data_IF_882701124729
#
_entry.id   IF_882701124729
#
_cell.length_a   1.000
_cell.length_b   1.000
_cell.length_c   1.000
_cell.angle_alpha   90.00
_cell.angle_beta   90.00
_cell.angle_gamma   90.00
#
_symmetry.space_group_name_H-M   'P 1'
#
loop_
_entity.id
_entity.type
_entity.pdbx_description
1 polymer ?
#
# COMPACT_ATOMS: atom_id res chain seq x y z
N UNK A 1 -16.05 -11.46 -12.52
CA UNK A 1 -15.92 -10.55 -10.97
C UNK A 1 -14.42 -9.63 -11.15
N UNK A 2 -13.49 -10.02 -11.63
CA UNK A 2 -12.60 -8.80 -11.56
C UNK A 2 -12.33 -8.06 -12.76
N UNK A 3 -13.22 -8.28 -13.68
CA UNK A 3 -13.94 -6.96 -14.92
C UNK A 3 -14.70 -6.31 -13.82
N UNK A 4 -15.35 -6.67 -13.08
CA UNK A 4 -16.05 -5.70 -12.79
C UNK A 4 -15.73 -4.79 -11.50
N UNK A 5 -14.87 -5.36 -10.59
CA UNK A 5 -13.74 -4.82 -9.86
C UNK A 5 -12.94 -3.43 -10.37
N UNK A 6 -12.58 -3.89 -11.82
CA UNK A 6 -11.40 -3.58 -12.52
C UNK A 6 -12.72 -2.01 -13.13
N UNK A 7 -13.60 -2.02 -13.88
CA UNK A 7 -14.31 -1.28 -14.55
C UNK A 7 -14.69 -0.41 -13.65
N UNK A 8 -15.52 -0.94 -12.29
CA UNK A 8 -16.18 -0.03 -11.43
C UNK A 8 -15.16 0.79 -10.88
N UNK A 9 -14.59 0.14 -10.05
CA UNK A 9 -13.69 0.92 -9.21
C UNK A 9 -11.98 1.37 -9.31
N UNK A 10 -11.63 1.10 -10.37
CA UNK A 10 -10.32 1.60 -11.02
C UNK A 10 -10.61 2.56 -11.82
N UNK A 11 -11.59 2.99 -12.73
CA UNK A 11 -12.45 4.22 -13.47
C UNK A 11 -12.67 4.85 -12.46
N UNK A 12 -13.51 4.82 -11.16
CA UNK A 12 -14.26 5.60 -10.40
C UNK A 12 -12.41 6.33 -9.73
N UNK A 13 -11.78 5.56 -9.58
CA UNK A 13 -10.52 6.18 -8.66
C UNK A 13 -9.89 7.22 -9.53
N UNK A 14 -9.62 6.79 -10.56
CA UNK A 14 -8.57 7.16 -11.72
C UNK A 14 -9.56 9.00 -12.03
N UNK A 15 -11.37 8.79 -12.46
CA UNK A 15 -11.80 10.06 -12.29
C UNK A 15 -11.57 10.90 -11.26
N UNK A 16 -11.83 10.31 -9.71
CA UNK A 16 -11.30 11.10 -8.74
C UNK A 16 -9.91 11.89 -8.62
N UNK A 17 -8.93 11.07 -9.14
CA UNK A 17 -7.38 11.72 -9.28
C UNK A 17 -7.32 12.69 -10.13
N UNK A 18 -8.19 12.52 -11.44
CA UNK A 18 -8.39 13.57 -12.31
C UNK A 18 -8.58 14.66 -12.12
N UNK A 19 -9.83 14.82 -11.33
CA UNK A 19 -10.66 15.89 -10.52
C UNK A 19 -9.76 16.34 -10.06
N UNK A 20 -8.64 15.98 -9.23
CA UNK A 20 -8.45 16.14 -7.90
C UNK A 20 -6.89 17.31 -8.57
N UNK A 21 -6.91 16.81 -9.96
CA UNK A 21 -5.66 16.91 -10.40
C UNK A 21 -6.16 18.55 -10.78
N UNK A 22 -7.13 18.40 -11.68
CA UNK A 22 -7.90 19.64 -12.05
C UNK A 22 -7.85 20.93 -11.10
N UNK A 23 -8.38 20.25 -9.72
CA UNK A 23 -8.38 21.16 -8.68
C UNK A 23 -7.18 22.03 -8.43
N UNK A 24 -5.99 21.50 -8.45
CA UNK A 24 -4.51 21.68 -7.98
C UNK A 24 -4.56 22.74 -9.25
N UNK A 25 -4.39 22.42 -10.62
CA UNK A 25 -3.81 23.04 -11.74
C UNK A 25 -4.61 24.61 -11.98
N UNK A 26 -6.39 24.58 -11.48
CA UNK A 26 -6.85 25.71 -11.06
C UNK A 26 -6.35 26.64 -10.27
N UNK A 27 -6.25 25.96 -9.03
CA UNK A 27 -5.02 26.85 -8.16
C UNK A 27 -3.76 27.00 -8.44
N UNK A 28 -3.14 26.65 -9.59
CA UNK A 28 -2.01 27.42 -10.26
C UNK A 28 -1.56 28.27 -11.37
N UNK A 29 -3.62 28.84 -11.81
CA UNK A 29 -4.06 29.06 -13.03
C UNK A 29 -3.63 28.10 -14.32
N UNK A 30 -3.22 27.51 -14.31
CA UNK A 30 -3.29 26.70 -15.79
C UNK A 30 -4.10 26.49 -16.28
N UNK A 31 -4.53 26.90 -17.96
CA UNK A 31 -5.38 26.78 -18.74
C UNK A 31 -5.99 25.34 -19.09
N UNK A 32 -7.28 25.17 -18.54
CA UNK A 32 -8.19 23.76 -18.08
C UNK A 32 -7.76 22.75 -19.63
N UNK A 33 -8.01 23.48 -20.75
CA UNK A 33 -7.88 22.84 -21.81
C UNK A 33 -6.12 22.39 -22.18
N UNK A 34 -5.63 23.19 -21.92
CA UNK A 34 -4.02 22.31 -22.46
C UNK A 34 -3.94 21.34 -20.73
N UNK A 35 -4.07 21.62 -19.42
CA UNK A 35 -3.99 20.33 -18.51
C UNK A 35 -4.84 19.35 -19.12
N UNK A 36 -6.28 19.52 -19.60
CA UNK A 36 -7.17 18.06 -20.06
C UNK A 36 -6.29 16.90 -21.24
N UNK A 37 -5.15 17.86 -22.57
CA UNK A 37 -4.48 17.68 -23.29
C UNK A 37 -3.28 16.87 -22.65
N UNK A 38 -2.80 17.34 -21.44
CA UNK A 38 -1.65 17.02 -21.43
C UNK A 38 -1.77 15.54 -20.54
N UNK A 39 -2.68 15.73 -19.57
CA UNK A 39 -3.25 14.91 -18.86
C UNK A 39 -3.77 13.18 -20.07
N UNK A 40 -4.34 13.46 -20.52
CA UNK A 40 -5.15 12.69 -21.60
C UNK A 40 -4.11 11.66 -22.63
N UNK A 41 -3.16 12.62 -22.86
CA UNK A 41 -1.94 12.32 -23.57
C UNK A 41 -0.99 11.40 -22.83
N UNK A 42 -0.65 11.70 -21.94
CA UNK A 42 0.27 11.42 -21.02
C UNK A 42 -0.28 9.81 -20.09
N UNK A 43 -1.62 9.69 -19.97
CA UNK A 43 -1.84 8.20 -19.68
C UNK A 43 -2.20 7.28 -20.93
N UNK A 44 -2.51 7.72 -22.06
CA UNK A 44 -2.44 7.07 -23.29
C UNK A 44 -0.92 6.40 -22.87
N UNK A 45 0.01 7.60 -23.43
CA UNK A 45 1.20 6.67 -23.58
C UNK A 45 1.76 5.94 -22.09
N UNK A 46 1.36 6.52 -21.27
CA UNK A 46 1.68 5.59 -19.76
C UNK A 46 0.95 4.14 -19.61
N UNK A 47 0.06 3.98 -20.06
CA UNK A 47 -0.94 2.94 -20.52
C UNK A 47 -0.52 2.09 -21.25
N UNK A 48 -0.53 2.42 -22.54
CA UNK A 48 0.45 1.84 -23.48
C UNK A 48 1.23 0.80 -23.00
N UNK A 49 2.52 1.68 -22.58
CA UNK A 49 3.47 1.64 -22.23
C UNK A 49 4.16 0.39 -21.10
N UNK A 50 2.88 0.94 -20.09
CA UNK A 50 2.92 -0.05 -19.13
C UNK A 50 2.47 -1.47 -19.15
N UNK A 51 1.08 -1.54 -19.84
CA UNK A 51 0.66 -2.66 -20.99
C UNK A 51 1.65 -3.81 -21.72
N UNK A 52 2.88 -2.40 -22.15
CA UNK A 52 3.67 -3.48 -23.43
C UNK A 52 4.42 -4.14 -22.28
N UNK A 53 5.05 -3.55 -21.34
CA UNK A 53 5.97 -3.94 -20.49
C UNK A 53 5.49 -5.21 -20.02
N UNK A 54 4.14 -5.16 -18.98
CA UNK A 54 3.47 -6.25 -18.76
C UNK A 54 3.65 -7.75 -19.03
N UNK A 55 2.83 -7.26 -20.58
CA UNK A 55 2.69 -8.36 -21.79
C UNK A 55 4.10 -9.12 -21.66
N UNK A 56 5.15 -8.07 -21.98
CA UNK A 56 6.78 -8.97 -21.99
C UNK A 56 7.40 -9.17 -20.82
N UNK A 57 6.98 -8.91 -20.00
CA UNK A 57 7.29 -9.45 -18.22
C UNK A 57 6.17 -11.04 -18.49
N UNK A 58 5.36 -11.09 -19.08
CA UNK A 58 4.82 -12.35 -18.50
C UNK A 58 4.94 -13.27 -19.71
N UNK A 59 5.70 -12.91 -20.83
CA UNK A 59 6.13 -13.80 -21.75
C UNK A 59 7.19 -14.37 -21.86
N UNK A 60 9.06 -13.34 -21.30
CA UNK A 60 9.72 -13.73 -20.46
C UNK A 60 10.10 -14.15 -19.53
N UNK A 61 9.55 -13.72 -18.32
CA UNK A 61 9.77 -14.44 -17.05
C UNK A 61 8.58 -15.67 -17.05
N UNK A 62 9.11 -16.99 -16.94
CA UNK A 62 8.50 -17.63 -16.56
C UNK A 62 8.00 -18.20 -15.15
N UNK A 63 7.10 -18.51 -14.49
CA UNK A 63 6.70 -18.32 -13.52
C UNK A 63 6.09 -17.48 -12.58
N UNK A 64 5.90 -16.24 -13.15
CA UNK A 64 6.35 -14.26 -12.41
C UNK A 64 4.98 -14.69 -11.42
N UNK A 65 5.16 -14.24 -10.15
CA UNK A 65 4.27 -13.91 -9.59
C UNK A 65 4.52 -15.21 -8.36
N UNK A 66 5.27 -16.33 -8.87
CA UNK A 66 5.59 -18.32 -7.68
C UNK A 66 6.07 -17.92 -6.63
N UNK A 67 5.95 -18.29 -5.52
CA UNK A 67 6.70 -18.59 -4.49
C UNK A 67 7.93 -18.48 -4.49
N UNK A 68 8.43 -19.70 -5.56
CA UNK A 68 9.75 -20.03 -5.93
C UNK A 68 10.07 -19.77 -7.29
N UNK A 69 9.78 -18.52 -7.38
CA UNK A 69 10.40 -18.02 -8.40
C UNK A 69 12.11 -17.25 -8.12
N UNK A 70 13.17 -18.17 -8.60
CA UNK A 70 14.42 -17.37 -8.45
C UNK A 70 15.28 -16.16 -8.55
N UNK A 71 14.22 -15.38 -9.62
CA UNK A 71 14.12 -13.80 -9.22
C UNK A 71 13.81 -13.00 -8.70
N UNK A 72 12.70 -13.69 -7.93
CA UNK A 72 11.84 -12.88 -6.03
C UNK A 72 10.94 -12.06 -6.87
N UNK A 73 10.69 -12.25 -8.43
CA UNK A 73 9.09 -11.34 -8.71
C UNK A 73 8.16 -12.10 -7.68
N UNK A 74 7.66 -11.22 -7.04
CA UNK A 74 6.33 -11.62 -6.31
C UNK A 74 5.52 -10.02 -6.41
N UNK A 75 4.40 -10.61 -6.67
CA UNK A 75 2.85 -9.56 -7.47
C UNK A 75 1.97 -9.81 -5.61
N UNK A 76 2.25 -8.95 -4.70
CA UNK A 76 1.51 -8.67 -3.18
C UNK A 76 0.22 -7.72 -3.83
N UNK A 77 -0.03 -6.95 -4.72
CA UNK A 77 -0.34 -5.96 -4.91
C UNK A 77 -1.94 -6.42 -5.81
N UNK A 78 -1.49 -7.06 -6.42
CA UNK A 78 -2.31 -8.13 -7.41
C UNK A 78 -3.22 -9.58 -7.06
N UNK A 79 -2.33 -10.21 -5.98
CA UNK A 79 -2.70 -11.39 -5.29
C UNK A 79 -3.88 -10.77 -3.88
N UNK A 80 -3.56 -9.72 -3.45
CA UNK A 80 -4.15 -8.85 -2.75
C UNK A 80 -5.79 -8.63 -3.70
N UNK A 81 -5.58 -8.08 -4.55
CA UNK A 81 -6.56 -7.19 -5.37
C UNK A 81 -7.62 -8.64 -6.02
N UNK A 82 -6.57 -9.71 -6.41
CA UNK A 82 -7.43 -11.01 -6.54
C UNK A 82 -8.22 -11.86 -5.20
N UNK A 83 -7.74 -11.85 -4.31
CA UNK A 83 -8.28 -12.41 -2.88
C UNK A 83 -9.20 -11.11 -2.67
N UNK A 84 -9.44 -10.28 -2.78
CA UNK A 84 -10.26 -9.36 -2.42
C UNK A 84 -11.56 -9.66 -3.20
N UNK A 85 -11.18 -10.01 -4.61
CA UNK A 85 -12.40 -10.27 -5.70
C UNK A 85 -12.95 -11.18 -5.50
N UNK A 86 -12.31 -12.47 -4.77
CA UNK A 86 -12.97 -13.86 -4.41
C UNK A 86 -13.46 -13.28 -3.36
N UNK A 87 -13.56 -12.78 -1.99
CA UNK A 87 -14.17 -12.30 -1.12
C UNK A 87 -15.26 -11.12 -0.83
N UNK A 88 -15.73 -10.50 -2.07
CA UNK A 88 -16.16 -9.78 -1.99
C UNK A 88 -17.41 -10.08 -3.45
N UNK A 89 -16.90 -10.84 -4.12
CA UNK A 89 -17.56 -10.88 -5.55
C UNK A 89 -18.09 -12.27 -5.72
N UNK A 90 -16.90 -13.71 -5.24
CA UNK A 90 -17.52 -14.78 -6.01
C UNK A 90 -18.53 -15.49 -4.28
N UNK A 91 -17.67 -14.98 -3.28
CA UNK A 91 -17.99 -15.49 -2.00
C UNK A 91 -19.59 -14.75 -1.83
N UNK A 92 -19.35 -13.13 -1.73
CA UNK A 92 -20.17 -12.55 -1.12
C UNK A 92 -20.46 -12.21 -0.01
N UNK A 93 -20.80 -10.84 0.13
CA UNK A 93 -21.15 -10.51 1.63
C UNK A 93 -21.87 -10.89 2.13
N UNK A 94 -23.16 -11.52 1.48
CA UNK A 94 -23.84 -12.25 2.26
C UNK A 94 -23.55 -13.80 3.21
N UNK A 95 -22.51 -14.24 2.80
CA UNK A 95 -22.15 -15.70 3.18
C UNK A 95 -20.32 -15.11 4.30
N UNK A 96 -20.65 -13.97 4.75
CA UNK A 96 -19.15 -13.76 5.06
C UNK A 96 -19.37 -12.36 6.06
N UNK A 97 -20.82 -11.22 6.14
CA UNK A 97 -21.27 -10.45 6.89
C UNK A 97 -22.19 -10.77 7.34
N UNK A 98 -23.16 -11.28 7.02
CA UNK A 98 -24.65 -11.83 7.82
C UNK A 98 -24.75 -12.16 9.02
N UNK A 99 -26.10 -11.87 9.49
CA UNK A 99 -25.99 -12.29 10.52
C UNK A 99 -26.02 -13.54 11.17
N UNK A 100 -25.27 -14.33 11.83
CA UNK A 100 -24.55 -15.19 12.39
C UNK A 100 -23.79 -15.77 11.44
N UNK A 101 -23.14 -15.45 10.65
CA UNK A 101 -21.42 -15.46 10.35
C UNK A 101 -20.11 -15.32 10.83
N UNK A 102 -19.02 -15.38 10.35
CA UNK A 102 -18.15 -15.28 11.44
C UNK A 102 -17.54 -13.99 11.08
N UNK A 103 -17.87 -13.06 10.25
CA UNK A 103 -17.20 -12.13 9.94
C UNK A 103 -18.39 -10.96 10.21
N UNK A 104 -19.58 -11.01 11.01
CA UNK A 104 -20.24 -10.32 11.15
C UNK A 104 -20.64 -9.20 11.93
N UNK A 105 -19.27 -9.17 13.14
CA UNK A 105 -19.20 -8.32 13.58
C UNK A 105 -18.29 -7.10 13.78
N UNK A 106 -17.65 -7.80 12.54
CA UNK A 106 -16.86 -6.69 11.85
C UNK A 106 -17.51 -5.60 10.77
N UNK A 107 -18.83 -5.85 10.15
CA UNK A 107 -20.03 -4.71 9.94
C UNK A 107 -20.06 -3.50 10.46
N UNK A 108 -20.01 -3.69 12.12
CA UNK A 108 -20.03 -2.48 13.42
C UNK A 108 -19.36 -1.77 13.25
N UNK A 109 -17.87 -1.95 12.73
CA UNK A 109 -17.03 -1.03 13.03
C UNK A 109 -17.74 0.34 11.83
N UNK A 110 -18.31 0.29 11.17
CA UNK A 110 -19.00 1.45 10.85
C UNK A 110 -19.67 2.33 11.71
N UNK A 111 -20.17 1.67 12.42
CA UNK A 111 -20.91 2.68 14.16
C UNK A 111 -19.71 3.12 14.60
N UNK A 112 -18.33 2.55 14.37
CA UNK A 112 -17.72 2.59 15.49
C UNK A 112 -16.82 4.14 14.56
N UNK A 113 -16.69 4.33 13.33
CA UNK A 113 -16.05 5.20 12.77
C UNK A 113 -17.41 6.47 12.57
N UNK A 114 -18.86 6.30 12.78
CA UNK A 114 -19.67 7.30 12.80
C UNK A 114 -19.36 8.24 15.13
N UNK A 115 -19.14 7.39 15.68
CA UNK A 115 -19.15 7.57 16.57
C UNK A 115 -18.04 8.42 17.27
N UNK A 116 -16.79 7.78 16.56
CA UNK A 116 -15.80 8.48 17.15
C UNK A 116 -15.39 10.17 16.65
N UNK A 117 -15.90 10.21 15.66
CA UNK A 117 -15.68 11.69 15.58
C UNK A 117 -16.90 12.75 16.06
N UNK A 118 -17.64 12.14 16.55
CA UNK A 118 -19.17 12.68 17.68
C UNK A 118 -18.54 13.08 18.74
N UNK A 119 -17.81 11.72 19.45
CA UNK A 119 -17.53 11.76 20.64
C UNK A 119 -16.17 12.50 20.89
N UNK A 120 -15.37 12.89 19.62
CA UNK A 120 -14.50 13.58 19.45
C UNK A 120 -14.90 15.02 19.81
N UNK A 121 -16.32 15.40 19.12
CA UNK A 121 -17.03 16.53 18.95
C UNK A 121 -16.95 17.23 20.55
N UNK A 122 -17.75 15.96 21.25
CA UNK A 122 -18.40 16.19 22.38
C UNK A 122 -17.18 16.43 23.67
N UNK A 123 -16.52 15.81 23.29
CA UNK A 123 -15.34 16.35 24.54
C UNK A 123 -14.56 17.34 24.09
N UNK A 124 -14.32 17.66 22.92
CA UNK A 124 -13.85 19.11 22.55
C UNK A 124 -14.68 20.02 22.84
N UNK A 125 -15.93 20.05 23.03
CA UNK A 125 -16.84 20.89 23.20
C UNK A 125 -16.93 21.30 24.92
N UNK A 126 -16.68 19.97 25.89
CA UNK A 126 -16.62 20.33 27.16
C UNK A 126 -15.22 20.48 27.72
N UNK A 127 -14.34 19.85 27.49
CA UNK A 127 -12.89 19.86 28.38
C UNK A 127 -11.88 21.18 27.62
N UNK A 128 -12.23 21.62 26.06
CA UNK A 128 -11.79 22.32 25.74
C UNK A 128 -10.24 21.77 25.24
N UNK A 129 -9.58 20.42 24.94
CA UNK A 129 -8.31 20.02 25.39
C UNK A 129 -8.02 20.67 23.91
N UNK A 130 -6.41 20.82 23.81
CA UNK A 130 -5.58 21.29 22.75
C UNK A 130 -5.23 20.40 22.07
N UNK A 131 -5.44 18.87 22.64
CA UNK A 131 -4.23 17.71 21.96
C UNK A 131 -5.47 17.26 20.72
N UNK A 132 -6.77 17.36 21.49
CA UNK A 132 -7.50 16.50 20.44
C UNK A 132 -8.27 17.44 19.10
N UNK A 133 -7.59 18.86 19.03
CA UNK A 133 -7.91 19.26 17.83
C UNK A 133 -6.67 18.95 16.95
N UNK A 134 -5.67 18.14 16.87
CA UNK A 134 -5.28 17.70 16.19
C UNK A 134 -5.68 16.33 15.39
N UNK A 135 -6.12 15.75 16.23
CA UNK A 135 -6.77 14.53 16.26
C UNK A 135 -7.50 14.23 14.72
N UNK A 136 -7.72 13.82 13.67
CA UNK A 136 -8.33 13.12 12.90
C UNK A 136 -8.73 12.02 12.49
N UNK A 137 -9.79 11.31 12.88
CA UNK A 137 -10.53 9.76 12.90
C UNK A 137 -10.40 9.38 12.00
N UNK A 138 -11.39 10.46 11.02
CA UNK A 138 -11.05 9.74 9.41
C UNK A 138 -10.02 8.99 8.72
N UNK A 139 -9.09 10.32 9.04
CA UNK A 139 -7.16 10.04 8.70
C UNK A 139 -6.90 8.59 9.24
N UNK A 140 -7.59 8.45 10.52
CA UNK A 140 -6.71 7.38 11.40
C UNK A 140 -7.29 6.15 10.75
N UNK A 141 -8.29 5.83 10.57
CA UNK A 141 -8.92 4.98 10.13
C UNK A 141 -9.02 4.66 8.42
N UNK A 142 -8.58 5.97 7.79
CA UNK A 142 -8.48 5.48 6.57
C UNK A 142 -6.77 5.05 6.52
N UNK A 143 -5.89 5.35 6.73
CA UNK A 143 -4.75 4.83 7.26
C UNK A 143 -4.31 3.09 6.96
N UNK A 144 -5.54 2.60 7.78
CA UNK A 144 -5.18 1.07 7.54
C UNK A 144 -5.50 0.66 6.63
N UNK A 145 -6.40 1.16 5.14
CA UNK A 145 -6.81 0.45 4.32
C UNK A 145 -5.79 -0.06 3.24
N UNK A 146 -4.32 0.23 3.50
CA UNK A 146 -3.51 0.05 2.62
C UNK A 146 -2.75 -1.28 3.67
N UNK A 147 -2.70 -1.71 4.75
CA UNK A 147 -1.94 -2.91 5.48
C UNK A 147 -2.58 -4.01 4.56
N UNK A 148 -2.95 -4.85 3.79
CA UNK A 148 -2.92 -5.82 3.20
C UNK A 148 -1.99 -5.93 2.38
N UNK A 149 -1.29 -5.09 1.74
CA UNK A 149 -0.31 -5.11 0.75
C UNK A 149 1.33 -4.26 1.71
N UNK A 150 1.01 -3.52 2.46
CA UNK A 150 2.16 -2.64 3.39
C UNK A 150 2.23 -3.28 5.16
N UNK A 151 3.66 -4.06 5.04
CA UNK A 151 3.92 -4.35 6.24
C UNK A 151 3.94 -3.79 6.99
N UNK A 152 3.90 -3.86 8.49
CA UNK A 152 4.04 -2.97 9.68
C UNK A 152 5.23 -2.80 9.61
N UNK A 153 6.65 -2.91 8.81
CA UNK A 153 7.49 -2.43 8.69
C UNK A 153 7.43 -1.34 7.30
N UNK A 154 6.94 -1.13 7.06
CA UNK A 154 6.71 0.19 5.69
C UNK A 154 5.56 1.06 6.77
N UNK A 155 4.82 0.90 7.66
CA UNK A 155 4.28 1.69 8.47
C UNK A 155 5.10 2.40 9.62
N UNK A 156 5.63 1.83 10.44
CA UNK A 156 6.48 2.30 11.36
C UNK A 156 7.09 2.85 10.93
N UNK A 157 8.12 3.00 10.06
CA UNK A 157 9.06 3.85 8.89
C UNK A 157 8.58 5.26 8.82
N UNK A 158 7.15 5.10 7.83
CA UNK A 158 6.19 6.39 7.34
C UNK A 158 5.87 7.45 8.72
N UNK A 159 5.84 6.69 9.82
CA UNK A 159 5.07 7.39 10.97
C UNK A 159 6.80 8.25 11.46
N UNK A 160 7.36 7.52 11.49
CA UNK A 160 8.53 7.87 11.87
C UNK A 160 9.36 9.57 10.99
N UNK A 161 9.54 8.58 9.73
CA UNK A 161 9.95 9.73 8.95
C UNK A 161 9.06 10.84 8.85
N UNK A 162 7.58 10.82 9.04
CA UNK A 162 6.56 11.55 8.69
C UNK A 162 6.42 12.74 10.18
N UNK A 163 6.78 11.85 11.20
CA UNK A 163 7.21 13.05 12.38
C UNK A 163 8.28 13.92 12.43
N UNK A 164 9.51 13.06 11.59
CA UNK A 164 10.78 13.85 11.89
C UNK A 164 10.74 15.78 11.14
N UNK A 165 10.09 14.99 9.69
CA UNK A 165 9.56 16.02 8.38
C UNK A 165 9.06 16.65 9.21
N UNK A 166 7.54 16.41 9.53
CA UNK A 166 6.40 17.21 9.66
C UNK A 166 6.33 17.88 10.82
N UNK A 167 6.72 17.24 11.82
CA UNK A 167 7.16 18.07 13.35
C UNK A 167 8.10 18.68 14.09
N UNK A 168 9.73 17.90 13.89
CA UNK A 168 10.64 18.43 13.71
C UNK A 168 11.47 19.46 12.89
N UNK A 169 11.29 19.20 11.52
CA UNK A 169 12.15 20.14 10.95
C UNK A 169 11.22 20.69 10.59
N UNK A 170 10.11 20.69 10.82
CA UNK A 170 8.74 22.21 10.28
C UNK A 170 9.03 23.35 11.23
N UNK A 171 9.35 22.67 12.71
CA UNK A 171 9.31 23.46 13.70
C UNK A 171 10.42 24.31 13.82
N UNK A 172 11.69 23.83 13.48
CA UNK A 172 13.19 23.80 13.55
C UNK A 172 13.65 24.84 12.71
N UNK A 173 13.11 24.31 11.33
CA UNK A 173 13.73 24.54 9.95
C UNK A 173 12.72 24.86 9.16
N UNK A 174 11.78 26.44 9.49
CA UNK A 174 10.74 26.44 8.62
C UNK A 174 10.89 26.60 6.74
N UNK A 175 11.82 27.57 6.70
CA UNK A 175 12.28 28.35 5.28
C UNK A 175 12.67 27.21 4.73
N UNK A 176 13.47 26.33 5.53
CA UNK A 176 14.48 24.82 4.60
C UNK A 176 13.14 24.07 3.97
N UNK A 177 12.15 23.33 5.41
CA UNK A 177 11.37 22.78 5.21
C UNK A 177 9.79 23.18 3.73
N UNK A 178 10.00 24.33 3.70
CA UNK A 178 8.93 24.86 2.86
C UNK A 178 9.43 25.44 1.10
N UNK A 179 10.56 24.99 1.27
CA UNK A 179 11.63 24.94 0.02
C UNK A 179 11.99 23.91 -0.72
N UNK A 180 12.32 22.85 0.46
CA UNK A 180 13.23 21.42 -0.24
C UNK A 180 12.64 20.39 0.30
N UNK A 181 11.45 20.16 1.26
CA UNK A 181 11.05 19.08 1.81
C UNK A 181 10.19 18.51 0.26
N UNK A 182 9.92 19.11 -0.49
CA UNK A 182 9.10 18.30 -1.68
C UNK A 182 9.62 17.82 -2.63
N UNK A 183 11.33 18.60 -3.01
CA UNK A 183 12.23 18.43 -3.81
C UNK A 183 13.13 17.21 -3.47
N UNK A 184 13.05 17.17 -1.62
CA UNK A 184 13.92 15.89 -1.66
C UNK A 184 12.77 14.74 -1.45
N UNK A 185 11.94 14.99 -0.85
CA UNK A 185 10.71 13.85 -1.14
C UNK A 185 10.79 13.49 -2.75
N UNK A 186 11.00 13.95 -3.58
CA UNK A 186 11.12 13.49 -5.16
C UNK A 186 11.89 12.88 -5.65
N UNK A 187 13.53 13.73 -4.50
CA UNK A 187 14.60 12.75 -5.12
C UNK A 187 15.18 11.77 -4.34
N UNK A 188 14.05 11.27 -3.18
CA UNK A 188 14.41 10.27 -2.42
C UNK A 188 13.62 9.01 -2.86
N UNK A 189 12.30 9.18 -3.87
CA UNK A 189 11.64 8.37 -4.27
C UNK A 189 12.02 8.23 -5.74
N UNK A 190 12.98 8.91 -6.24
CA UNK A 190 13.55 9.17 -7.49
C UNK A 190 14.84 7.98 -7.79
N UNK A 191 15.64 8.45 -6.19
CA UNK A 191 16.86 7.25 -5.54
C UNK A 191 16.24 6.26 -5.91
N UNK A 192 15.26 5.65 -5.15
CA UNK A 192 14.91 4.82 -4.72
C UNK A 192 14.61 3.89 -5.93
N UNK A 193 14.01 4.40 -6.61
CA UNK A 193 13.74 3.63 -8.17
C UNK A 193 14.73 3.29 -8.77
N UNK A 194 16.02 4.52 -9.07
CA UNK A 194 17.41 4.32 -9.94
C UNK A 194 17.95 2.94 -8.90
N UNK A 195 18.58 3.65 -8.22
CA UNK A 195 19.06 2.46 -6.90
C UNK A 195 18.11 0.62 -7.06
N UNK A 196 17.31 0.44 -6.90
CA UNK A 196 16.67 -1.02 -6.77
C UNK A 196 17.09 -1.63 -8.74
N UNK A 197 17.17 -0.62 -9.34
CA UNK A 197 17.63 -1.01 -10.85
C UNK A 197 18.61 -1.34 -10.83
N UNK A 198 19.81 -0.82 -10.50
CA UNK A 198 21.14 -0.60 -10.38
C UNK A 198 21.23 -1.86 -9.13
N UNK A 199 20.63 -2.17 -8.31
CA UNK A 199 21.40 -3.33 -7.49
C UNK A 199 20.31 -4.58 -8.24
N UNK A 200 19.41 -4.49 -8.93
CA UNK A 200 18.69 -5.55 -9.73
C UNK A 200 19.75 -6.23 -10.68
N UNK A 201 19.88 -5.28 -11.38
CA UNK A 201 21.15 -5.62 -12.59
C UNK A 201 22.56 -5.84 -12.21
N UNK A 202 23.08 -5.26 -11.26
CA UNK A 202 24.35 -5.48 -11.03
C UNK A 202 24.71 -7.04 -9.79
N UNK A 203 23.57 -6.68 -9.22
CA UNK A 203 24.08 -8.16 -8.02
C UNK A 203 22.96 -8.79 -7.94
N UNK A 204 21.58 -8.64 -8.01
CA UNK A 204 20.65 -9.59 -8.23
C UNK A 204 20.78 -10.61 -9.54
N UNK A 205 20.81 -9.94 -10.79
CA UNK A 205 20.92 -10.58 -12.14
C UNK A 205 21.90 -11.50 -12.38
N UNK A 206 22.91 -10.79 -12.47
CA UNK A 206 24.23 -11.63 -12.75
C UNK A 206 24.59 -12.78 -11.72
N UNK A 207 24.06 -13.23 -11.01
CA UNK A 207 24.38 -13.99 -9.77
C UNK A 207 22.86 -14.98 -9.41
N UNK A 208 21.68 -14.56 -10.16
CA UNK A 208 20.74 -15.56 -10.22
C UNK A 208 20.33 -15.80 -9.05
N UNK A 209 20.19 -14.48 -7.97
CA UNK A 209 19.65 -14.30 -7.32
C UNK A 209 20.00 -14.67 -5.32
N UNK A 210 21.71 -14.88 -5.90
CA UNK A 210 22.34 -15.91 -4.58
C UNK A 210 23.32 -14.32 -4.23
N UNK A 211 23.02 -13.51 -3.91
CA UNK A 211 23.45 -12.48 -2.80
C UNK A 211 24.10 -13.00 -2.02
N UNK A 212 24.91 -12.85 -1.47
CA UNK A 212 25.76 -13.27 -0.08
C UNK A 212 26.31 -14.51 -0.03
N UNK A 213 26.11 -15.69 -0.73
CA UNK A 213 26.36 -17.29 -0.39
C UNK A 213 27.62 -17.59 -0.24
N UNK A 214 28.46 -16.80 -1.11
CA UNK A 214 30.02 -16.93 -1.70
C UNK A 214 30.75 -15.66 -1.60
N UNK A 215 30.37 -14.76 -1.35
CA UNK A 215 31.11 -13.57 -1.53
C UNK A 215 31.02 -12.47 0.03
N UNK A 216 31.80 -11.40 0.35
CA UNK A 216 31.96 -10.71 1.36
C UNK A 216 30.68 -9.71 1.84
N UNK A 217 29.97 -9.99 0.92
CA UNK A 217 28.37 -9.18 1.43
C UNK A 217 27.58 -10.21 1.95
N UNK A 218 27.79 -11.51 2.49
CA UNK A 218 26.91 -12.01 3.93
C UNK A 218 27.13 -11.06 4.96
N UNK A 219 25.69 -10.49 5.22
CA UNK A 219 25.76 -9.92 6.19
C UNK A 219 24.11 -10.00 6.74
N UNK A 220 23.49 -9.68 7.78
CA UNK A 220 22.66 -9.96 8.35
C UNK A 220 21.57 -9.93 7.44
N UNK A 221 21.52 -8.90 6.43
CA UNK A 221 20.34 -8.24 5.88
C UNK A 221 19.90 -9.01 4.69
N UNK A 222 21.09 -9.76 3.94
CA UNK A 222 21.31 -10.50 3.25
C UNK A 222 20.82 -11.77 3.23
N UNK A 223 21.47 -13.14 3.73
CA UNK A 223 21.16 -13.90 4.45
C UNK A 223 20.49 -14.39 6.35
N UNK A 224 20.49 -13.81 6.89
CA UNK A 224 19.94 -14.11 8.10
C UNK A 224 18.52 -13.47 8.26
N UNK A 225 18.14 -12.50 7.51
CA UNK A 225 16.62 -12.07 7.73
C UNK A 225 15.70 -12.90 6.90
N UNK A 226 16.35 -14.11 5.74
CA UNK A 226 15.81 -14.61 5.23
C UNK A 226 15.23 -15.96 5.66
N UNK A 227 16.03 -16.09 6.32
CA UNK A 227 16.23 -17.38 7.63
C UNK A 227 15.22 -17.32 8.90
N UNK A 228 14.48 -16.64 8.62
CA UNK A 228 13.50 -16.28 9.86
C UNK A 228 12.37 -16.85 9.86
N UNK A 229 11.41 -17.40 11.15
CA UNK A 229 10.61 -18.33 11.14
C UNK A 229 9.27 -17.44 10.52
N UNK A 230 9.31 -16.46 10.12
CA UNK A 230 8.44 -15.50 9.43
C UNK A 230 8.41 -15.93 8.30
N UNK A 231 9.50 -15.76 7.63
CA UNK A 231 9.35 -16.11 6.08
C UNK A 231 8.98 -17.17 5.57
N UNK A 232 9.65 -18.34 6.39
CA UNK A 232 9.24 -19.83 6.72
C UNK A 232 8.24 -19.85 6.59
N UNK A 233 7.29 -19.04 6.65
CA UNK A 233 5.18 -18.80 7.01
C UNK A 233 5.53 -20.14 8.44
N UNK A 234 5.99 -20.42 9.30
CA UNK A 234 6.07 -21.25 10.80
C UNK A 234 4.91 -20.42 11.43
N UNK A 235 3.56 -21.77 11.50
CA UNK A 235 2.83 -21.05 12.06
C UNK A 235 2.89 -20.64 13.66
N UNK A 236 2.59 -19.84 14.31
CA UNK A 236 3.34 -19.28 15.92
C UNK A 236 2.56 -20.26 16.63
N UNK A 237 1.47 -20.44 16.56
CA UNK A 237 0.49 -22.02 17.00
C UNK A 237 0.22 -22.78 16.46
N UNK A 238 0.70 -23.97 16.33
CA UNK A 238 -0.45 -25.38 15.70
C UNK A 238 -1.52 -25.91 16.70
N UNK A 239 -2.48 -26.17 16.17
CA UNK A 239 -3.35 -27.19 16.84
C UNK A 239 -2.93 -28.39 17.42
N UNK A 240 -3.67 -28.54 18.74
CA UNK A 240 -3.50 -30.12 19.25
C UNK A 240 -4.10 -30.88 18.33
N UNK A 241 -3.07 -32.26 18.53
CA UNK A 241 -3.32 -33.25 17.79
C UNK A 241 -4.81 -33.46 17.67
N UNK A 242 -5.56 -33.56 16.87
CA UNK A 242 -6.76 -34.37 16.40
C UNK A 242 -7.48 -32.66 16.13
N UNK A 243 -7.35 -31.33 16.28
CA UNK A 243 -8.27 -30.47 16.46
C UNK A 243 -7.81 -29.45 15.01
N UNK A 244 -9.06 -28.95 14.38
CA UNK A 244 -8.47 -27.72 13.21
C UNK A 244 -9.17 -26.58 13.63
N UNK A 245 -8.42 -25.57 13.10
CA UNK A 245 -8.20 -24.24 13.13
C UNK A 245 -10.13 -23.89 12.60
N UNK A 246 -11.36 -23.29 13.16
CA UNK A 246 -12.33 -23.21 12.92
C UNK A 246 -13.40 -23.72 13.65
N UNK A 247 -14.56 -23.06 13.41
CA UNK A 247 -16.04 -24.11 14.10
C UNK A 247 -15.82 -25.74 13.32
N UNK A 248 -16.53 -26.53 13.59
CA UNK A 248 -16.77 -28.10 13.13
C UNK A 248 -17.73 -27.79 12.28
N UNK A 249 -18.55 -26.65 12.13
CA UNK A 249 -20.10 -26.68 11.02
C UNK A 249 -19.62 -25.15 10.77
N UNK A 250 -20.07 -24.71 9.52
CA UNK A 250 -20.32 -23.64 8.95
C UNK A 250 -22.16 -23.51 8.64
#
# INVERSE_FOLDING_TARGET
MMMFKTWGYITMAQALNFTSDFKLGHYMKIPPRQMFFCQVVATVIAGTVQLGVQSWMFTNIPDMCSSDQPSGFSCPGTTVFGTASIIWGVIGPARQFSHGQMFYPLVFFFLIGFVAPLVQWAVQKRFKLNILKYLNFPVIFTGTGNLPPATPLNYIPWILIGFIFNYVIRRRNFAWWSKYNYVLSAGLDSGFAIGTLFIFFVLQYPRNGTIGESSILSWWGNNAAFNTADVAGLPLLTPPEGKTFGPATW
#
